data_IF_058033160270
#
_entry.id   IF_058033160270
#
_cell.length_a   1.000
_cell.length_b   1.000
_cell.length_c   1.000
_cell.angle_alpha   90.00
_cell.angle_beta   90.00
_cell.angle_gamma   90.00
#
_symmetry.space_group_name_H-M   'P 1'
#
loop_
_entity.id
_entity.type
_entity.pdbx_description
1 polymer ?
#
# COMPACT_ATOMS: atom_id res chain seq x y z
N UNK A 1 -20.96 13.85 -18.90
CA UNK A 1 -21.14 14.64 -17.85
C UNK A 1 -19.52 15.19 -18.20
N UNK A 2 -19.45 16.84 -18.34
CA UNK A 2 -17.29 17.66 -18.11
C UNK A 2 -17.38 17.38 -16.49
N UNK A 3 -16.92 17.26 -16.10
CA UNK A 3 -16.31 17.07 -14.48
C UNK A 3 -15.71 18.37 -14.66
N UNK A 4 -16.07 19.49 -13.73
CA UNK A 4 -15.82 20.91 -13.50
C UNK A 4 -14.02 20.14 -12.85
N UNK A 5 -13.05 20.12 -13.84
CA UNK A 5 -11.92 20.37 -12.69
C UNK A 5 -11.01 21.59 -12.09
N UNK A 6 -11.79 22.54 -12.39
CA UNK A 6 -11.67 23.64 -12.10
C UNK A 6 -12.27 24.09 -10.54
N UNK A 7 -13.44 23.37 -10.40
CA UNK A 7 -14.10 23.46 -9.09
C UNK A 7 -12.96 23.20 -7.90
N UNK A 8 -12.93 24.72 -7.21
CA UNK A 8 -12.62 24.50 -5.70
C UNK A 8 -13.01 23.45 -4.58
N UNK A 9 -12.37 22.60 -3.95
CA UNK A 9 -13.10 21.76 -3.00
C UNK A 9 -13.06 22.64 -1.94
N UNK A 10 -14.73 22.54 -1.60
CA UNK A 10 -15.17 23.55 -0.79
C UNK A 10 -14.74 22.59 1.09
N UNK A 11 -14.12 23.20 1.60
CA UNK A 11 -13.74 22.63 3.14
C UNK A 11 -14.80 22.85 4.17
N UNK A 12 -15.86 23.51 3.95
CA UNK A 12 -16.76 24.44 4.64
C UNK A 12 -17.80 23.10 4.10
N UNK A 13 -18.38 22.33 2.90
CA UNK A 13 -19.04 21.56 2.88
C UNK A 13 -18.52 19.86 3.52
N UNK A 14 -17.45 20.04 3.48
CA UNK A 14 -16.69 18.47 3.99
C UNK A 14 -16.57 18.63 5.09
N UNK A 15 -16.74 20.08 5.75
CA UNK A 15 -16.29 20.32 7.50
C UNK A 15 -17.99 20.15 7.94
N UNK A 16 -19.03 20.24 7.04
CA UNK A 16 -20.34 20.87 7.51
C UNK A 16 -20.87 19.52 7.61
N UNK A 17 -22.05 19.05 9.04
CA UNK A 17 -22.54 18.17 9.49
C UNK A 17 -21.45 17.25 9.61
N UNK A 18 -20.27 17.22 10.16
CA UNK A 18 -19.92 15.79 10.52
C UNK A 18 -19.93 14.83 11.35
N UNK A 19 -20.90 15.35 12.49
CA UNK A 19 -21.25 14.62 13.93
C UNK A 19 -22.23 13.67 13.13
N UNK A 20 -22.86 14.18 12.16
CA UNK A 20 -24.27 13.37 11.40
C UNK A 20 -23.85 12.32 10.17
N UNK A 21 -22.57 12.77 9.83
CA UNK A 21 -22.26 11.54 8.59
C UNK A 21 -21.92 10.66 8.51
N UNK A 22 -22.07 9.37 7.81
CA UNK A 22 -21.96 8.17 8.23
C UNK A 22 -21.14 7.35 6.47
N UNK A 23 -20.24 6.71 7.07
CA UNK A 23 -19.58 5.70 5.47
C UNK A 23 -20.72 5.48 4.93
N UNK A 24 -20.61 5.70 3.40
CA UNK A 24 -21.38 5.22 2.44
C UNK A 24 -21.29 3.51 2.47
N UNK A 25 -20.12 2.93 2.60
CA UNK A 25 -19.57 1.80 2.57
C UNK A 25 -18.85 1.09 3.28
N UNK A 26 -19.02 -0.04 3.73
CA UNK A 26 -17.41 -0.81 4.17
C UNK A 26 -17.02 -1.95 3.16
N UNK A 27 -15.71 -2.40 3.91
CA UNK A 27 -15.20 -3.15 2.64
C UNK A 27 -14.24 -2.54 1.51
N UNK A 28 -13.19 -3.47 1.16
CA UNK A 28 -12.52 -2.92 0.07
C UNK A 28 -13.10 -3.49 -1.02
N UNK A 29 -13.21 -2.26 -2.21
CA UNK A 29 -13.07 -2.25 -3.77
C UNK A 29 -12.31 -2.71 -4.43
N UNK A 30 -12.01 -4.42 -4.56
CA UNK A 30 -11.18 -4.69 -5.24
C UNK A 30 -11.31 -4.80 -7.12
N UNK A 31 -10.61 -4.53 -7.92
CA UNK A 31 -10.97 -4.56 -9.71
C UNK A 31 -11.28 -6.03 -10.22
N UNK A 32 -11.79 -5.99 -10.85
CA UNK A 32 -12.33 -7.33 -11.34
C UNK A 32 -11.19 -7.87 -11.81
N UNK A 33 -10.94 -8.95 -11.78
CA UNK A 33 -10.27 -9.92 -12.78
C UNK A 33 -10.93 -10.52 -14.08
N UNK A 34 -10.19 -10.06 -15.17
CA UNK A 34 -9.75 -10.41 -16.44
C UNK A 34 -9.73 -11.99 -16.52
N UNK A 35 -10.67 -12.59 -16.73
CA UNK A 35 -10.26 -14.14 -17.70
C UNK A 35 -9.60 -14.47 -18.13
N UNK A 36 -8.79 -15.33 -18.46
CA UNK A 36 -7.87 -15.94 -18.88
C UNK A 36 -6.77 -15.22 -19.86
N UNK A 37 -5.80 -14.41 -18.97
CA UNK A 37 -5.10 -13.84 -19.07
C UNK A 37 -3.79 -14.17 -18.97
N UNK A 38 -3.80 -15.51 -19.27
CA UNK A 38 -2.27 -16.02 -19.00
C UNK A 38 -1.48 -15.90 -19.64
N UNK A 39 0.17 -15.37 -19.39
CA UNK A 39 1.11 -15.30 -19.50
C UNK A 39 1.82 -16.81 -20.05
N UNK A 40 1.07 -17.43 -21.08
CA UNK A 40 1.94 -18.34 -21.43
C UNK A 40 2.35 -18.60 -22.62
N UNK A 41 3.05 -19.99 -22.71
CA UNK A 41 4.51 -19.83 -22.48
C UNK A 41 4.92 -19.13 -23.54
N UNK A 42 6.63 -17.92 -22.96
CA UNK A 42 6.89 -17.47 -23.60
C UNK A 42 8.24 -18.41 -24.47
N UNK A 43 7.17 -18.53 -25.81
CA UNK A 43 7.84 -19.17 -27.13
C UNK A 43 9.24 -18.36 -27.58
N UNK A 44 10.51 -18.70 -26.44
CA UNK A 44 12.02 -17.90 -26.89
C UNK A 44 12.31 -18.51 -28.52
N UNK A 45 11.53 -19.48 -29.06
CA UNK A 45 12.40 -19.90 -30.67
C UNK A 45 11.83 -18.83 -31.54
N UNK A 46 10.87 -17.49 -31.23
CA UNK A 46 10.56 -16.50 -31.92
C UNK A 46 11.11 -15.20 -31.68
N UNK A 47 11.75 -15.21 -30.95
CA UNK A 47 13.01 -14.38 -30.59
C UNK A 47 14.41 -14.42 -31.35
N UNK A 48 15.09 -12.69 -31.57
CA UNK A 48 16.00 -13.27 -32.16
C UNK A 48 17.32 -14.04 -31.93
N UNK A 49 18.02 -14.37 -32.51
CA UNK A 49 19.08 -15.28 -32.58
C UNK A 49 20.30 -14.83 -30.92
N UNK A 50 20.09 -13.32 -31.11
CA UNK A 50 20.98 -12.88 -30.14
C UNK A 50 20.09 -13.02 -28.53
N UNK A 51 18.87 -12.88 -28.18
CA UNK A 51 17.91 -13.31 -27.27
C UNK A 51 18.44 -15.26 -27.13
N UNK A 52 18.26 -16.33 -27.85
CA UNK A 52 18.44 -17.48 -28.14
C UNK A 52 19.69 -17.45 -27.24
N UNK A 53 20.55 -17.00 -27.44
CA UNK A 53 21.93 -17.50 -27.26
C UNK A 53 21.89 -16.67 -25.56
N UNK A 54 20.93 -15.78 -25.33
CA UNK A 54 20.98 -14.92 -23.81
C UNK A 54 20.95 -16.09 -23.05
N UNK A 55 21.40 -15.93 -21.53
CA UNK A 55 20.73 -17.18 -20.79
C UNK A 55 19.83 -16.64 -20.01
N UNK A 56 18.95 -18.03 -20.54
CA UNK A 56 17.55 -17.43 -20.07
C UNK A 56 16.99 -17.14 -18.43
N UNK A 57 16.17 -15.83 -19.00
CA UNK A 57 15.61 -15.33 -17.28
C UNK A 57 15.22 -16.92 -16.58
N UNK A 58 15.83 -16.94 -15.25
CA UNK A 58 15.39 -18.00 -14.33
C UNK A 58 13.89 -17.84 -14.29
N UNK A 59 13.13 -17.09 -14.36
CA UNK A 59 11.83 -16.42 -14.16
C UNK A 59 10.75 -16.64 -15.46
N UNK A 60 11.71 -16.51 -16.39
CA UNK A 60 10.82 -17.64 -17.57
C UNK A 60 10.24 -18.92 -17.90
N UNK A 61 10.90 -19.39 -16.62
CA UNK A 61 10.04 -21.16 -16.26
C UNK A 61 8.56 -20.52 -15.40
N UNK A 62 8.64 -19.72 -14.78
CA UNK A 62 7.46 -19.07 -13.90
C UNK A 62 6.08 -18.97 -14.78
N UNK A 63 6.42 -18.07 -15.93
CA UNK A 63 5.44 -17.28 -16.23
C UNK A 63 4.16 -17.98 -16.61
N UNK A 64 4.24 -19.32 -16.82
CA UNK A 64 3.73 -20.34 -17.45
C UNK A 64 2.60 -20.48 -16.52
N UNK A 65 2.57 -20.37 -15.30
CA UNK A 65 1.36 -20.14 -14.23
C UNK A 65 0.99 -19.28 -13.64
N UNK A 66 1.41 -17.91 -14.12
CA UNK A 66 0.97 -16.52 -13.39
C UNK A 66 -0.18 -15.90 -14.40
N UNK A 67 -0.89 -15.65 -13.90
CA UNK A 67 -2.33 -14.78 -14.66
C UNK A 67 -2.58 -13.86 -14.50
N UNK A 68 -1.43 -12.76 -15.16
CA UNK A 68 -1.29 -11.41 -15.05
C UNK A 68 -2.42 -10.55 -15.47
N UNK A 69 -2.72 -9.67 -14.42
CA UNK A 69 -3.57 -8.83 -14.68
C UNK A 69 -3.42 -7.53 -15.32
N UNK A 70 -3.57 -7.41 -16.69
CA UNK A 70 -3.96 -5.72 -17.25
C UNK A 70 -3.58 -4.38 -16.32
N UNK A 71 -4.57 -4.44 -15.51
CA UNK A 71 -4.83 -3.67 -14.61
C UNK A 71 -4.94 -3.93 -12.91
N UNK A 72 -4.30 -2.99 -12.43
CA UNK A 72 -4.32 -2.93 -10.86
C UNK A 72 -5.03 -1.68 -10.49
N UNK A 73 -5.02 -1.92 -8.70
CA UNK A 73 -5.98 -0.31 -7.93
C UNK A 73 -4.34 0.14 -8.06
N UNK A 74 -4.15 1.39 -8.32
CA UNK A 74 -3.18 2.34 -8.06
C UNK A 74 -3.43 2.64 -6.79
N UNK A 75 -2.30 2.65 -5.63
CA UNK A 75 -2.20 4.08 -4.44
C UNK A 75 -1.34 5.10 -5.01
N UNK A 76 -1.93 6.23 -3.99
CA UNK A 76 -1.13 7.18 -3.95
C UNK A 76 -0.85 7.80 -2.25
N UNK A 77 -0.23 7.99 -2.06
CA UNK A 77 0.17 7.95 -0.47
C UNK A 77 0.35 9.73 -0.39
N UNK A 78 -0.10 10.04 1.00
CA UNK A 78 -0.88 11.50 1.43
C UNK A 78 -0.38 11.40 3.06
N UNK A 79 0.53 12.32 2.59
CA UNK A 79 1.41 12.70 4.45
C UNK A 79 1.66 14.04 4.70
N UNK A 80 1.07 15.27 4.13
CA UNK A 80 1.27 16.79 4.46
C UNK A 80 0.73 16.98 5.73
N UNK A 81 -0.08 16.45 6.29
CA UNK A 81 -0.62 16.65 8.11
C UNK A 81 -1.90 18.05 7.76
N UNK A 82 -1.58 18.72 6.53
CA UNK A 82 -2.59 20.20 6.20
C UNK A 82 -4.11 19.25 5.55
N UNK A 83 -5.03 19.48 6.11
CA UNK A 83 -6.40 19.06 5.63
C UNK A 83 -6.52 19.57 4.29
N UNK A 84 -6.65 20.84 4.06
CA UNK A 84 -6.57 21.36 2.75
C UNK A 84 -6.19 20.86 1.87
N UNK A 85 -4.14 20.68 1.60
CA UNK A 85 -3.72 20.19 0.75
C UNK A 85 -3.84 18.69 0.44
N UNK A 86 -3.78 17.90 1.47
CA UNK A 86 -4.26 16.32 1.65
C UNK A 86 -5.60 16.32 0.73
N UNK A 87 -6.23 17.12 0.29
CA UNK A 87 -7.96 16.64 0.50
C UNK A 87 -7.81 16.88 -1.42
N UNK A 88 -6.94 17.95 -1.30
CA UNK A 88 -6.46 18.45 -2.94
C UNK A 88 -5.30 17.25 -3.55
N UNK A 89 -4.64 16.85 -3.32
CA UNK A 89 -3.78 16.07 -3.54
C UNK A 89 -4.59 14.43 -3.41
N UNK A 90 -5.08 14.33 -2.49
CA UNK A 90 -6.19 13.23 -3.02
C UNK A 90 -6.87 13.22 -4.39
N UNK A 91 -7.88 14.14 -4.54
CA UNK A 91 -8.81 14.59 -5.70
C UNK A 91 -7.89 14.58 -6.76
N UNK A 92 -6.85 15.13 -6.83
CA UNK A 92 -5.99 15.13 -7.92
C UNK A 92 -5.40 13.99 -8.50
N UNK A 93 -5.11 13.85 -7.47
CA UNK A 93 -4.43 11.69 -7.54
C UNK A 93 -5.74 10.60 -8.12
N UNK A 94 -7.00 10.90 -7.97
CA UNK A 94 -8.21 10.58 -8.22
C UNK A 94 -8.49 10.22 -9.63
N UNK A 95 -8.15 11.78 -10.12
CA UNK A 95 -8.58 12.46 -11.58
C UNK A 95 -7.50 11.71 -12.13
N UNK A 96 -6.33 11.36 -11.67
CA UNK A 96 -5.18 10.58 -13.00
C UNK A 96 -5.32 9.41 -12.77
N UNK A 97 -6.39 8.56 -12.07
CA UNK A 97 -6.49 7.50 -11.61
C UNK A 97 -5.68 6.20 -10.59
N UNK A 98 -5.59 7.17 -9.35
CA UNK A 98 -5.44 6.35 -8.25
C UNK A 98 -7.18 6.37 -8.03
N UNK A 99 -6.96 4.70 -7.09
CA UNK A 99 -7.98 4.33 -6.49
C UNK A 99 -7.95 3.99 -5.19
N UNK A 100 -6.87 4.12 -4.80
CA UNK A 100 -6.83 3.95 -3.22
C UNK A 100 -5.70 4.88 -2.31
N UNK A 101 -6.22 5.66 -1.80
CA UNK A 101 -5.57 6.68 -0.86
C UNK A 101 -4.84 6.05 0.53
N UNK A 102 -3.31 6.22 0.45
CA UNK A 102 -2.91 5.41 1.87
C UNK A 102 -2.68 7.04 2.72
N UNK A 103 -3.53 7.34 3.75
CA UNK A 103 -2.98 8.77 4.71
C UNK A 103 -1.92 8.08 5.72
N UNK A 104 -0.43 8.48 5.38
CA UNK A 104 0.11 8.37 6.62
C UNK A 104 -0.22 8.48 7.55
N UNK A 105 -0.15 8.35 8.98
CA UNK A 105 -0.06 9.05 10.08
C UNK A 105 1.24 9.44 10.52
N UNK A 106 1.18 10.47 11.29
CA UNK A 106 2.23 11.14 11.86
C UNK A 106 3.61 9.89 12.47
N UNK A 107 4.66 10.10 12.50
CA UNK A 107 5.50 9.06 13.04
C UNK A 107 5.54 9.29 14.45
N UNK A 108 5.41 10.08 15.18
CA UNK A 108 5.02 10.00 16.81
C UNK A 108 3.56 9.24 17.06
N UNK A 109 2.51 9.14 16.29
CA UNK A 109 1.67 8.06 16.86
C UNK A 109 1.58 6.61 17.08
N UNK A 110 2.93 6.01 16.28
CA UNK A 110 3.46 4.95 16.46
C UNK A 110 4.30 4.60 17.78
N UNK A 111 4.32 5.83 18.84
CA UNK A 111 5.12 5.85 20.05
C UNK A 111 4.31 6.22 20.96
N UNK A 112 4.55 5.15 22.28
CA UNK A 112 3.38 5.98 23.54
C UNK A 112 3.87 7.41 23.34
N UNK A 113 4.57 7.62 23.16
CA UNK A 113 5.33 9.32 23.82
C UNK A 113 4.16 10.46 22.93
N UNK A 114 4.41 10.13 21.70
CA UNK A 114 3.86 10.62 20.58
C UNK A 114 2.39 10.59 21.05
N UNK A 115 1.77 9.87 21.77
CA UNK A 115 -0.03 9.61 22.13
C UNK A 115 -0.03 10.67 23.52
N UNK A 116 0.94 10.79 23.99
CA UNK A 116 0.79 11.75 25.24
C UNK A 116 0.78 13.08 25.09
N UNK A 117 2.55 13.41 24.40
CA UNK A 117 3.07 14.30 24.87
C UNK A 117 2.50 14.97 23.49
N UNK A 118 1.76 14.37 22.41
CA UNK A 118 1.13 14.83 20.66
C UNK A 118 2.44 14.79 19.57
N UNK A 119 2.47 15.44 18.75
CA UNK A 119 3.35 15.35 17.85
C UNK A 119 3.31 17.00 16.89
N UNK A 120 4.21 17.56 16.89
CA UNK A 120 4.59 18.82 15.95
C UNK A 120 3.61 18.55 14.74
N UNK A 121 3.13 19.76 14.70
CA UNK A 121 2.42 19.81 13.24
C UNK A 121 3.29 20.43 11.59
N UNK A 122 2.97 19.64 11.20
CA UNK A 122 3.69 19.36 10.13
C UNK A 122 4.98 18.37 9.54
N UNK A 123 5.68 17.50 10.55
CA UNK A 123 6.76 16.82 10.81
C UNK A 123 6.13 15.92 9.90
N UNK A 124 4.96 15.80 8.79
CA UNK A 124 5.03 14.58 7.96
C UNK A 124 4.25 13.81 8.80
N UNK A 125 3.19 13.20 8.26
CA UNK A 125 1.89 11.76 8.29
C UNK A 125 0.86 13.19 8.83
N UNK A 126 -0.33 12.59 8.82
CA UNK A 126 -1.77 13.15 9.32
C UNK A 126 -2.00 12.28 10.24
N UNK A 127 -2.39 13.46 11.36
CA UNK A 127 -2.77 12.93 12.81
C UNK A 127 -3.74 12.22 12.66
N UNK A 128 -4.24 10.98 12.94
CA UNK A 128 -5.26 10.41 13.04
C UNK A 128 -6.63 10.24 14.32
N UNK A 129 -7.43 11.19 13.97
CA UNK A 129 -8.46 10.94 15.09
C UNK A 129 -9.37 10.63 14.35
N UNK A 130 -10.56 10.60 15.11
CA UNK A 130 -12.18 10.39 14.65
C UNK A 130 -12.16 11.64 14.09
N UNK A 131 -12.56 12.80 13.95
CA UNK A 131 -12.69 14.07 13.49
C UNK A 131 -11.85 13.63 11.83
N UNK A 132 -11.03 13.68 11.80
CA UNK A 132 -9.67 13.47 10.80
C UNK A 132 -10.18 12.58 9.99
N UNK A 133 -10.14 11.21 10.39
CA UNK A 133 -11.08 9.97 9.90
C UNK A 133 -12.49 10.10 9.13
N UNK A 134 -12.67 10.70 9.56
CA UNK A 134 -14.47 11.04 8.92
C UNK A 134 -14.35 12.35 8.38
N UNK A 135 -13.79 13.43 8.46
CA UNK A 135 -13.74 14.07 7.47
C UNK A 135 -13.24 13.70 6.40
N UNK A 136 -11.81 13.29 6.04
CA UNK A 136 -11.39 12.53 5.56
C UNK A 136 -12.33 11.53 4.36
N UNK A 137 -12.77 10.91 4.97
CA UNK A 137 -13.64 9.78 4.66
C UNK A 137 -14.47 10.35 3.54
N UNK A 138 -15.60 11.26 4.23
CA UNK A 138 -16.86 12.13 3.48
C UNK A 138 -16.19 12.87 2.55
N UNK A 139 -14.45 13.32 2.37
CA UNK A 139 -13.87 14.27 1.23
C UNK A 139 -13.91 12.85 0.04
N UNK A 140 -13.25 12.30 0.48
CA UNK A 140 -13.44 10.68 -0.45
C UNK A 140 -14.67 10.16 -1.44
N UNK A 141 -15.62 10.19 -0.64
CA UNK A 141 -16.88 10.18 -1.18
C UNK A 141 -17.66 10.89 -1.82
N UNK A 142 -17.28 12.41 -1.83
CA UNK A 142 -17.53 13.57 -2.78
C UNK A 142 -16.88 13.42 -3.97
N UNK A 143 -15.59 12.80 -3.51
CA UNK A 143 -14.50 12.59 -5.10
C UNK A 143 -15.12 10.94 -5.94
N UNK A 144 -15.39 10.13 -5.07
CA UNK A 144 -15.92 9.33 -5.88
C UNK A 144 -17.17 9.68 -6.79
N UNK A 145 -17.86 10.70 -6.20
CA UNK A 145 -18.75 11.07 -6.95
C UNK A 145 -18.53 11.87 -8.30
N UNK A 146 -17.32 12.55 -8.10
CA UNK A 146 -16.82 13.25 -9.13
C UNK A 146 -16.26 12.02 -10.19
N UNK A 147 -15.33 11.37 -9.87
CA UNK A 147 -14.80 10.51 -11.00
C UNK A 147 -15.09 9.05 -11.25
N UNK A 148 -16.16 8.64 -10.23
CA UNK A 148 -17.34 8.07 -11.11
C UNK A 148 -16.97 6.41 -10.65
N UNK A 149 -15.75 6.60 -9.73
CA UNK A 149 -15.82 5.08 -9.11
C UNK A 149 -15.03 5.34 -7.87
N UNK A 150 -15.22 3.59 -6.94
CA UNK A 150 -14.87 3.73 -5.84
C UNK A 150 -13.40 3.81 -5.40
N UNK A 151 -13.35 4.78 -3.85
CA UNK A 151 -11.83 4.79 -3.63
C UNK A 151 -11.76 4.77 -2.40
N UNK A 152 -10.80 3.47 -2.21
CA UNK A 152 -10.11 2.58 -1.16
C UNK A 152 -9.77 4.09 0.13
N UNK A 153 -9.64 4.02 1.02
CA UNK A 153 -9.29 4.77 2.24
C UNK A 153 -8.11 3.61 3.04
N UNK A 154 -7.02 4.13 3.43
CA UNK A 154 -6.33 3.29 3.97
C UNK A 154 -5.13 3.81 5.11
N UNK A 155 -4.97 3.65 5.85
CA UNK A 155 -4.04 4.50 7.17
C UNK A 155 -3.54 2.74 7.64
N UNK A 156 -2.68 3.25 9.07
CA UNK A 156 -1.94 2.51 9.52
C UNK A 156 -2.44 2.18 11.21
N UNK A 157 -2.65 0.79 11.74
CA UNK A 157 -2.95 0.10 12.87
C UNK A 157 -1.75 0.07 13.81
N UNK A 158 -0.45 -0.15 13.39
CA UNK A 158 0.62 -0.94 13.89
C UNK A 158 0.91 0.21 14.64
N UNK A 159 1.68 -0.18 15.67
CA UNK A 159 1.89 0.80 17.46
C UNK A 159 1.30 0.35 18.66
N UNK A 160 1.18 1.25 19.22
CA UNK A 160 0.64 1.23 20.42
C UNK A 160 -0.69 1.56 19.92
N UNK A 161 -1.72 1.07 20.90
CA UNK A 161 -3.21 1.31 20.49
C UNK A 161 -3.75 0.75 19.62
N UNK A 162 -2.97 -0.16 18.82
CA UNK A 162 -3.81 -0.47 17.37
C UNK A 162 -5.23 -1.02 17.60
N UNK A 163 -5.74 -1.85 19.35
CA UNK A 163 -6.98 -1.94 18.74
C UNK A 163 -8.23 -0.67 18.83
N UNK A 164 -7.81 0.17 19.71
CA UNK A 164 -8.54 1.33 19.51
C UNK A 164 -8.36 1.81 18.01
N UNK A 165 -7.29 1.64 17.54
CA UNK A 165 -7.29 2.12 16.16
C UNK A 165 -8.22 2.12 15.14
N UNK A 166 -8.31 0.68 15.34
CA UNK A 166 -8.86 -0.62 14.32
C UNK A 166 -10.57 -0.06 14.47
N UNK A 167 -11.17 0.01 16.02
CA UNK A 167 -12.44 0.34 16.38
C UNK A 167 -13.04 2.00 15.49
N UNK A 168 -12.01 3.04 15.74
CA UNK A 168 -11.84 4.45 14.91
C UNK A 168 -11.96 3.82 13.26
N UNK A 169 -11.47 2.97 12.74
CA UNK A 169 -11.21 2.70 11.54
C UNK A 169 -12.24 1.58 10.85
N UNK A 170 -13.11 0.87 11.75
CA UNK A 170 -13.96 0.40 11.59
C UNK A 170 -15.85 1.08 11.52
N UNK A 171 -15.25 2.18 12.04
CA UNK A 171 -16.32 2.98 12.83
C UNK A 171 -16.52 4.21 11.54
N UNK A 172 -15.36 4.89 11.15
CA UNK A 172 -14.31 6.19 10.06
C UNK A 172 -14.70 5.69 8.63
N UNK A 173 -15.07 4.21 8.43
CA UNK A 173 -15.56 3.88 6.60
C UNK A 173 -13.80 3.48 6.29
N UNK A 174 -12.87 3.19 7.04
CA UNK A 174 -11.54 3.19 6.93
C UNK A 174 -11.59 1.87 6.40
N UNK A 175 -11.34 1.52 4.93
CA UNK A 175 -11.15 0.48 4.01
C UNK A 175 -9.84 -0.75 4.17
N UNK A 176 -9.18 -0.30 4.14
CA UNK A 176 -7.68 -0.86 4.36
C UNK A 176 -6.64 -0.40 5.70
N UNK A 177 -6.14 -1.40 6.23
CA UNK A 177 -5.19 -0.83 7.37
C UNK A 177 -3.64 -1.82 6.98
N UNK A 178 -2.40 -1.34 7.56
CA UNK A 178 -1.34 -1.79 7.81
C UNK A 178 -1.35 -2.46 9.40
N UNK A 179 -1.64 -3.90 9.35
CA UNK A 179 -1.00 -4.42 10.92
C UNK A 179 -0.65 -5.63 10.55
N UNK A 180 0.77 -5.30 11.34
CA UNK A 180 1.66 -6.35 11.88
C UNK A 180 2.59 -6.45 13.02
N UNK A 181 1.97 -7.48 13.69
CA UNK A 181 2.83 -7.36 15.04
C UNK A 181 4.49 -7.81 14.85
N UNK A 182 4.95 -7.84 14.09
CA UNK A 182 6.27 -8.33 13.88
C UNK A 182 6.83 -6.66 13.36
N UNK A 183 6.60 -5.87 12.88
CA UNK A 183 6.91 -4.09 13.27
C UNK A 183 6.92 -3.61 14.46
N UNK A 184 6.08 -3.77 15.08
CA UNK A 184 5.80 -3.28 16.08
C UNK A 184 7.02 -4.08 16.71
N UNK A 185 7.13 -5.14 16.38
CA UNK A 185 8.56 -5.89 17.81
C UNK A 185 10.06 -5.26 17.47
N UNK A 186 10.38 -5.48 15.80
CA UNK A 186 11.46 -5.18 15.14
C UNK A 186 11.70 -3.86 14.49
N UNK A 187 10.64 -3.00 14.64
CA UNK A 187 11.02 -1.63 13.98
C UNK A 187 10.59 -0.58 15.08
N UNK A 188 9.80 -0.89 16.24
CA UNK A 188 9.32 0.08 17.05
C UNK A 188 9.75 -0.31 18.86
N UNK A 189 10.90 -1.46 18.58
CA UNK A 189 10.98 -1.80 19.42
C UNK A 189 10.00 -2.36 21.00
N UNK A 190 8.62 -1.88 20.12
CA UNK A 190 7.30 -2.44 21.50
C UNK A 190 7.79 -4.24 21.75
N UNK A 191 7.12 -4.40 22.99
CA UNK A 191 7.20 -5.51 23.50
C UNK A 191 6.33 -6.79 22.84
N UNK A 192 6.92 -7.85 22.34
CA UNK A 192 6.45 -8.87 21.64
C UNK A 192 5.19 -9.48 21.92
N UNK A 193 5.00 -9.36 23.47
CA UNK A 193 3.68 -10.26 24.28
C UNK A 193 2.66 -9.11 23.95
N UNK A 194 3.35 -8.10 24.31
CA UNK A 194 1.69 -6.69 23.93
C UNK A 194 2.08 -6.66 22.57
N UNK A 195 2.69 -6.75 21.24
CA UNK A 195 2.26 -6.51 20.20
C UNK A 195 1.63 -7.58 19.42
N UNK A 196 1.44 -8.75 19.82
CA UNK A 196 0.66 -9.99 19.00
C UNK A 196 -0.34 -10.21 20.06
N UNK A 197 -0.64 -9.33 21.83
CA UNK A 197 -2.12 -9.55 22.06
C UNK A 197 -2.86 -8.48 21.23
N UNK A 198 -2.44 -7.12 21.39
CA UNK A 198 -2.81 -5.93 20.09
C UNK A 198 -3.12 -6.18 19.13
N UNK A 199 -2.26 -6.93 18.68
CA UNK A 199 -2.49 -7.66 17.08
C UNK A 199 -3.85 -8.48 16.97
N UNK A 200 -3.77 -9.23 18.02
CA UNK A 200 -4.70 -10.23 17.93
C UNK A 200 -6.23 -9.47 17.67
N UNK A 201 -6.15 -8.21 18.77
CA UNK A 201 -8.01 -7.79 18.93
C UNK A 201 -8.01 -6.56 18.16
N UNK A 202 -7.20 -6.12 17.53
CA UNK A 202 -6.90 -5.49 16.11
C UNK A 202 -7.55 -6.05 14.91
N UNK A 203 -6.82 -6.97 14.55
CA UNK A 203 -7.42 -7.99 13.95
C UNK A 203 -8.78 -8.39 13.94
N UNK A 204 -9.47 -8.94 15.12
CA UNK A 204 -10.73 -9.30 15.13
C UNK A 204 -11.50 -8.03 14.68
N UNK A 205 -11.38 -6.69 15.47
CA UNK A 205 -12.38 -6.13 14.82
C UNK A 205 -12.08 -5.70 13.25
N UNK A 206 -10.39 -5.75 12.39
CA UNK A 206 -10.88 -6.02 11.42
C UNK A 206 -11.34 -6.69 10.65
N UNK A 207 -11.59 -8.08 11.11
CA UNK A 207 -12.28 -9.01 10.02
C UNK A 207 -14.09 -8.54 10.67
N UNK A 208 -14.13 -7.99 11.79
CA UNK A 208 -15.86 -7.86 11.99
C UNK A 208 -15.95 -6.07 11.26
N UNK A 209 -14.94 -5.52 10.81
CA UNK A 209 -15.63 -4.22 9.93
C UNK A 209 -15.27 -5.08 8.67
N UNK A 210 -15.06 -5.73 7.95
CA UNK A 210 -14.35 -6.11 6.51
C UNK A 210 -13.72 -5.22 6.41
N UNK A 211 -12.42 -4.94 7.33
CA UNK A 211 -11.18 -4.03 6.86
C UNK A 211 -10.14 -5.07 6.02
N UNK A 212 -9.36 -4.82 5.33
CA UNK A 212 -8.42 -5.55 4.78
C UNK A 212 -6.94 -5.40 5.13
N UNK A 213 -6.31 -6.04 5.37
CA UNK A 213 -4.88 -6.23 6.47
C UNK A 213 -4.23 -6.21 4.98
N UNK A 214 -3.31 -4.96 5.39
CA UNK A 214 -1.98 -4.94 4.83
C UNK A 214 -0.99 -5.15 5.38
N UNK A 215 0.22 -6.27 4.92
CA UNK A 215 0.84 -6.98 5.97
C UNK A 215 2.29 -5.80 5.37
N UNK A 216 2.57 -5.97 6.92
CA UNK A 216 3.98 -4.60 7.15
C UNK A 216 5.42 -5.25 7.09
N UNK A 217 5.53 -6.50 6.50
CA UNK A 217 6.62 -7.48 6.34
C UNK A 217 7.10 -6.36 5.34
N UNK A 218 7.13 -5.77 4.64
CA UNK A 218 7.83 -4.57 3.88
C UNK A 218 8.72 -3.82 4.63
N UNK A 219 8.39 -3.62 6.19
CA UNK A 219 9.38 -2.73 6.92
C UNK A 219 10.27 -3.21 7.39
N UNK A 220 10.35 -4.53 7.69
CA UNK A 220 11.72 -5.51 7.69
C UNK A 220 12.39 -5.39 6.88
N UNK A 221 11.99 -5.53 5.38
CA UNK A 221 13.21 -5.11 4.35
C UNK A 221 13.28 -4.14 3.97
N UNK A 222 12.52 -3.18 4.34
CA UNK A 222 13.20 -1.78 4.57
C UNK A 222 14.21 -1.36 5.17
N UNK A 223 14.13 -1.89 6.63
CA UNK A 223 14.97 -1.99 7.80
C UNK A 223 16.46 -2.40 7.56
N UNK A 224 16.35 -3.88 6.70
CA UNK A 224 17.27 -4.57 6.20
C UNK A 224 18.05 -4.32 5.14
N UNK A 225 19.63 -3.48 5.79
CA UNK A 225 20.27 -2.53 4.74
C UNK A 225 20.21 -3.85 3.46
N UNK A 226 20.79 -4.88 3.61
CA UNK A 226 20.85 -6.27 2.64
C UNK A 226 19.64 -7.24 2.65
N UNK A 227 18.59 -6.41 2.34
CA UNK A 227 17.31 -7.55 2.26
C UNK A 227 17.21 -8.95 1.46
N UNK A 228 18.28 -8.57 0.32
CA UNK A 228 18.46 -10.15 -0.69
C UNK A 228 19.41 -11.01 -0.23
N UNK A 229 19.91 -10.75 1.31
CA UNK A 229 20.57 -11.66 1.83
C UNK A 229 20.28 -12.51 3.01
N UNK A 230 18.40 -11.93 3.26
CA UNK A 230 17.57 -12.58 4.36
C UNK A 230 16.29 -12.96 3.84
N UNK A 231 16.21 -13.14 2.78
CA UNK A 231 14.70 -12.99 1.97
C UNK A 231 14.38 -14.31 2.10
N UNK A 232 14.93 -15.13 2.72
CA UNK A 232 13.93 -16.45 3.32
C UNK A 232 13.07 -15.92 4.91
N UNK A 233 13.83 -15.42 5.53
CA UNK A 233 13.52 -14.84 6.57
C UNK A 233 12.01 -13.55 6.53
N UNK A 234 12.21 -13.13 5.39
CA UNK A 234 11.15 -12.23 4.88
C UNK A 234 9.94 -13.11 4.54
N UNK A 235 9.82 -13.89 3.72
CA UNK A 235 9.19 -14.83 3.51
C UNK A 235 8.25 -15.19 4.74
N UNK A 236 9.09 -15.75 5.82
CA UNK A 236 8.56 -16.50 6.76
C UNK A 236 7.86 -15.28 7.41
N UNK A 237 8.18 -13.99 7.49
CA UNK A 237 7.48 -13.18 8.42
C UNK A 237 5.80 -12.55 7.67
N UNK A 238 6.02 -13.05 6.60
CA UNK A 238 4.83 -12.88 5.74
C UNK A 238 3.94 -14.00 5.83
N UNK A 239 4.53 -15.30 6.16
CA UNK A 239 3.98 -16.85 6.57
C UNK A 239 3.42 -16.20 7.78
N UNK A 240 4.32 -16.09 8.76
CA UNK A 240 4.26 -15.61 10.01
C UNK A 240 2.45 -14.40 10.30
N UNK A 241 2.01 -13.51 9.52
CA UNK A 241 1.22 -12.72 9.45
C UNK A 241 0.25 -13.35 9.22
N UNK A 242 -0.10 -13.50 7.72
CA UNK A 242 -0.78 -14.37 7.30
C UNK A 242 -1.67 -15.68 8.18
N UNK A 243 -0.63 -16.46 8.52
CA UNK A 243 -1.15 -17.47 9.56
C UNK A 243 -1.82 -17.08 10.63
N UNK A 244 -1.48 -15.89 11.26
CA UNK A 244 -1.50 -15.13 12.81
C UNK A 244 -3.41 -14.58 12.36
N UNK A 245 -3.40 -13.94 10.98
CA UNK A 245 -4.47 -13.32 10.64
C UNK A 245 -5.64 -14.35 10.34
N UNK A 246 -5.29 -14.99 9.86
CA UNK A 246 -6.58 -16.67 9.53
C UNK A 246 -6.86 -17.06 10.78
N UNK A 247 -5.95 -17.23 11.53
CA UNK A 247 -6.25 -17.87 12.67
C UNK A 247 -7.35 -16.83 13.84
N UNK A 248 -7.21 -15.72 14.21
CA UNK A 248 -7.96 -15.17 14.05
C UNK A 248 -9.15 -14.84 13.95
N UNK A 249 -9.05 -15.49 12.51
CA UNK A 249 -10.17 -15.13 11.54
C UNK A 249 -10.86 -14.04 10.58
N UNK A 250 -9.61 -13.56 9.98
CA UNK A 250 -9.78 -12.97 8.89
C UNK A 250 -9.99 -13.83 7.94
N UNK A 251 -10.76 -13.24 6.91
CA UNK A 251 -10.90 -13.66 5.47
C UNK A 251 -9.30 -13.54 4.61
N UNK A 252 -9.16 -15.35 4.00
CA UNK A 252 -7.60 -15.13 3.26
C UNK A 252 -8.11 -13.75 2.34
N UNK A 253 -9.16 -13.12 1.58
CA UNK A 253 -9.06 -12.11 0.34
C UNK A 253 -9.00 -11.34 0.65
N UNK A 254 -9.10 -10.58 2.77
CA UNK A 254 -8.64 -9.44 3.33
C UNK A 254 -7.44 -9.47 3.53
N UNK A 255 -6.97 -10.10 3.26
CA UNK A 255 -5.15 -10.44 3.81
C UNK A 255 -4.14 -10.21 2.09
N UNK A 256 -3.50 -8.98 2.28
CA UNK A 256 -3.24 -8.65 1.59
C UNK A 256 -1.04 -8.47 1.83
N UNK A 257 -0.32 -9.39 1.00
CA UNK A 257 1.17 -9.26 1.48
C UNK A 257 1.48 -8.01 0.85
N UNK A 258 2.48 -7.14 1.13
CA UNK A 258 3.48 -6.44 0.39
C UNK A 258 4.51 -6.95 -0.08
N UNK A 259 4.52 -6.72 -1.12
CA UNK A 259 6.14 -7.40 -2.00
C UNK A 259 6.81 -6.25 -2.30
N UNK A 260 8.21 -5.91 -1.66
CA UNK A 260 9.24 -5.44 -1.52
C UNK A 260 10.13 -5.91 -2.17
N UNK A 261 10.71 -5.14 -3.07
CA UNK A 261 11.79 -5.70 -4.20
C UNK A 261 13.34 -5.78 -3.63
N UNK A 262 13.81 -7.29 -3.01
CA UNK A 262 14.59 -6.95 -2.02
C UNK A 262 15.99 -6.19 -2.15
N UNK A 263 16.11 -5.78 -3.51
CA UNK A 263 17.38 -5.11 -4.33
C UNK A 263 16.87 -3.58 -4.75
N UNK A 264 16.33 -3.42 -4.53
CA UNK A 264 15.44 -2.24 -5.02
C UNK A 264 15.82 -0.89 -4.09
N UNK A 265 16.88 -1.17 -2.82
CA UNK A 265 17.34 -0.51 -2.78
C UNK A 265 18.93 -0.67 -2.25
N UNK A 266 20.04 -0.42 -2.89
CA UNK A 266 19.95 0.70 -3.52
C UNK A 266 19.85 0.93 -4.79
N UNK A 267 19.76 -0.25 -5.74
CA UNK A 267 19.31 -0.58 -7.14
C UNK A 267 18.61 -2.22 -7.73
N UNK A 268 17.49 -1.51 -8.19
CA UNK A 268 17.03 -2.93 -8.59
C UNK A 268 17.81 -4.08 -9.57
N UNK A 269 17.57 -4.93 -8.71
CA UNK A 269 18.07 -6.32 -9.70
C UNK A 269 17.32 -7.04 -9.68
N UNK A 270 16.73 -6.81 -11.15
CA UNK A 270 15.40 -7.98 -12.12
C UNK A 270 15.82 -9.50 -11.47
N UNK A 271 17.12 -10.02 -11.56
CA UNK A 271 17.31 -11.65 -11.40
C UNK A 271 17.25 -12.10 -10.15
N UNK A 272 16.80 -10.62 -9.06
CA UNK A 272 17.06 -11.24 -7.37
C UNK A 272 15.09 -10.64 -7.33
N UNK A 273 14.76 -9.81 -8.04
CA UNK A 273 13.61 -9.14 -7.46
C UNK A 273 12.29 -9.91 -8.17
N UNK A 274 12.52 -9.93 -9.24
CA UNK A 274 11.59 -10.81 -9.82
C UNK A 274 10.99 -12.43 -9.87
N UNK A 275 12.51 -13.41 -9.01
CA UNK A 275 11.94 -14.72 -8.50
C UNK A 275 11.70 -14.89 -6.99
N UNK A 276 12.04 -13.39 -6.86
CA UNK A 276 11.35 -13.64 -5.46
C UNK A 276 9.80 -13.35 -5.04
N UNK A 277 9.76 -11.77 -6.18
CA UNK A 277 8.31 -11.37 -6.20
C UNK A 277 7.30 -13.02 -6.80
N UNK A 278 7.86 -13.85 -7.65
CA UNK A 278 7.20 -14.90 -7.99
C UNK A 278 7.05 -16.02 -7.13
N UNK A 279 8.25 -16.07 -6.28
CA UNK A 279 7.91 -17.12 -5.42
C UNK A 279 7.10 -16.80 -4.17
N UNK A 280 6.88 -15.49 -3.75
CA UNK A 280 6.28 -15.24 -3.02
C UNK A 280 4.26 -15.18 -3.87
N UNK A 281 4.31 -14.90 -4.72
CA UNK A 281 3.17 -15.09 -5.74
C UNK A 281 2.72 -17.23 -5.14
N UNK A 282 3.11 -17.90 -5.64
CA UNK A 282 3.39 -19.10 -5.58
C UNK A 282 3.07 -20.15 -4.31
N UNK A 283 4.20 -19.35 -3.43
CA UNK A 283 3.83 -19.45 -1.72
C UNK A 283 2.44 -19.11 -0.66
N UNK A 284 2.01 -17.96 -1.62
CA UNK A 284 1.04 -17.16 -1.16
C UNK A 284 -0.81 -16.96 -2.09
N UNK A 285 -0.50 -18.32 -3.05
CA UNK A 285 -1.54 -18.01 -3.39
C UNK A 285 -3.22 -17.97 -2.91
N UNK A 286 -3.95 -17.28 -3.46
CA UNK A 286 -5.50 -16.96 -3.07
C UNK A 286 -5.20 -15.77 -2.20
N UNK A 287 -4.05 -15.32 -1.82
CA UNK A 287 -3.58 -14.12 -0.94
C UNK A 287 -4.08 -13.25 -2.13
N UNK A 288 -4.10 -11.65 -1.63
CA UNK A 288 -4.07 -10.50 -2.29
C UNK A 288 -2.26 -10.01 -2.44
N UNK A 289 -1.82 -9.40 -3.19
CA UNK A 289 -0.14 -8.81 -3.28
C UNK A 289 -0.49 -7.70 -3.56
N UNK A 290 0.50 -6.61 -2.84
CA UNK A 290 0.70 -5.09 -3.06
C UNK A 290 1.75 -5.33 -3.81
N UNK A 291 2.51 -4.45 -4.72
CA UNK A 291 3.63 -4.37 -5.03
C UNK A 291 3.90 -2.75 -4.25
N UNK A 292 4.83 -3.19 -3.34
CA UNK A 292 4.88 -1.79 -2.70
C UNK A 292 6.74 -1.52 -2.77
N UNK A 293 7.37 -0.15 -2.92
CA UNK A 293 8.49 -0.51 -2.98
C UNK A 293 9.38 0.41 -1.87
N UNK A 294 10.36 0.28 -1.40
CA UNK A 294 12.04 0.89 -0.43
C UNK A 294 12.15 2.28 -1.35
N UNK A 295 11.77 3.33 -0.53
CA UNK A 295 11.90 4.52 -1.21
C UNK A 295 13.53 5.32 -0.43
N UNK A 296 13.83 4.87 0.80
CA UNK A 296 14.99 4.96 1.13
C UNK A 296 16.26 5.53 0.59
N UNK A 297 16.68 5.11 -0.42
CA UNK A 297 17.66 5.65 -1.15
C UNK A 297 17.49 6.34 -2.52
N UNK A 298 16.58 6.58 -2.72
CA UNK A 298 16.37 7.89 -3.33
C UNK A 298 16.31 9.24 -3.23
N UNK A 299 17.03 9.51 -2.23
CA UNK A 299 17.56 11.01 -2.05
C UNK A 299 16.57 11.89 -3.04
N UNK A 300 15.73 12.30 -3.04
CA UNK A 300 14.99 13.06 -3.95
C UNK A 300 15.73 12.85 -5.47
N UNK A 301 16.00 12.27 -6.12
CA UNK A 301 16.37 11.56 -7.37
C UNK A 301 15.13 11.40 -8.05
N UNK A 302 14.26 12.36 -8.91
CA UNK A 302 13.49 11.84 -9.97
C UNK A 302 14.09 11.19 -10.90
N UNK A 303 14.94 10.96 -11.50
CA UNK A 303 15.65 9.74 -12.43
C UNK A 303 15.59 8.41 -11.50
N UNK A 304 15.86 8.47 -10.26
CA UNK A 304 16.42 7.37 -9.58
C UNK A 304 14.79 6.67 -9.04
N UNK A 305 13.94 7.92 -8.76
CA UNK A 305 12.26 7.48 -8.45
C UNK A 305 12.09 6.53 -9.54
N UNK A 306 11.72 7.37 -10.53
CA UNK A 306 11.02 6.61 -11.99
C UNK A 306 11.61 5.30 -12.26
N UNK A 307 13.05 5.46 -12.35
CA UNK A 307 13.65 4.21 -13.07
C UNK A 307 13.42 2.94 -12.32
N UNK A 308 13.41 3.09 -10.33
CA UNK A 308 13.15 2.24 -9.76
C UNK A 308 11.43 2.25 -9.64
N UNK A 309 10.71 3.11 -10.12
CA UNK A 309 9.52 2.76 -10.08
C UNK A 309 8.83 1.96 -11.22
N UNK A 310 9.62 1.91 -12.77
CA UNK A 310 9.30 1.36 -14.00
C UNK A 310 9.44 0.13 -13.64
N UNK A 311 10.74 -0.30 -12.85
CA UNK A 311 11.52 -1.82 -12.93
C UNK A 311 10.53 -2.38 -12.12
N UNK A 312 9.86 -2.03 -10.69
CA UNK A 312 9.24 -2.95 -9.75
C UNK A 312 7.62 -2.43 -10.73
N UNK A 313 7.20 -1.93 -11.39
CA UNK A 313 6.00 -1.85 -12.16
C UNK A 313 6.10 -3.00 -13.45
N UNK A 314 7.10 -3.21 -13.88
CA UNK A 314 7.31 -4.50 -14.29
C UNK A 314 7.06 -5.91 -14.13
N UNK A 315 8.01 -5.74 -12.52
CA UNK A 315 8.18 -6.86 -11.44
C UNK A 315 6.49 -7.62 -10.87
N UNK A 316 5.44 -6.28 -10.74
CA UNK A 316 3.91 -6.36 -9.78
C UNK A 316 3.30 -6.90 -11.65
N UNK A 317 3.26 -6.32 -12.37
CA UNK A 317 2.29 -6.39 -13.79
C UNK A 317 2.59 -8.10 -14.36
N UNK A 318 3.78 -8.33 -14.54
CA UNK A 318 4.21 -9.82 -14.65
C UNK A 318 3.83 -11.07 -13.89
N UNK A 319 3.63 -10.37 -12.09
CA UNK A 319 3.26 -11.10 -10.81
C UNK A 319 1.77 -10.90 -10.92
N UNK A 320 1.58 -10.68 -11.31
CA UNK A 320 -0.19 -9.75 -10.91
C UNK A 320 -0.69 -9.33 -9.74
N UNK A 321 -0.18 -8.41 -9.51
CA UNK A 321 -0.07 -7.57 -8.03
C UNK A 321 -1.47 -7.27 -8.16
N UNK A 322 -2.55 -7.20 -7.40
CA UNK A 322 -3.29 -6.68 -6.75
C UNK A 322 -3.31 -4.95 -6.82
N UNK A 323 -2.61 -4.82 -5.96
CA UNK A 323 -2.34 -3.07 -6.04
C UNK A 323 -0.99 -2.90 -6.47
N UNK A 324 -0.76 -1.76 -6.98
CA UNK A 324 0.82 -1.27 -7.21
C UNK A 324 0.88 0.14 -6.03
N UNK A 325 1.77 -0.15 -5.51
CA UNK A 325 2.12 1.55 -5.06
C UNK A 325 3.07 2.34 -6.11
N UNK A 326 3.25 3.82 -5.67
CA UNK A 326 3.20 4.24 -6.41
C UNK A 326 5.01 5.45 -5.66
N UNK A 327 5.57 5.39 -6.60
CA UNK A 327 7.11 6.40 -5.80
C UNK A 327 7.02 7.51 -6.50
N UNK A 328 7.34 8.31 -5.18
CA UNK A 328 8.25 9.79 -5.92
C UNK A 328 9.03 10.32 -4.98
N UNK A 329 10.17 10.78 -5.80
CA UNK A 329 11.15 11.03 -5.24
C UNK A 329 11.28 11.88 -4.11
N UNK A 330 10.61 12.30 -3.36
CA UNK A 330 10.37 12.81 -1.88
C UNK A 330 10.28 11.91 -0.93
N UNK A 331 9.26 10.55 -1.38
CA UNK A 331 8.89 9.52 -0.49
C UNK A 331 9.93 8.96 0.60
N UNK A 332 9.58 8.86 2.03
CA UNK A 332 9.74 8.50 2.86
C UNK A 332 10.71 9.44 3.47
N UNK A 333 11.18 10.84 3.40
CA UNK A 333 11.97 11.28 3.86
C UNK A 333 11.40 12.58 3.82
N UNK A 334 10.38 13.44 3.03
CA UNK A 334 9.97 14.52 2.79
C UNK A 334 8.56 13.97 2.25
N UNK A 335 7.75 14.96 2.62
CA UNK A 335 6.03 15.41 2.34
C UNK A 335 6.35 15.14 0.27
N UNK A 336 5.76 14.60 -0.26
CA UNK A 336 5.83 14.85 -0.97
C UNK A 336 5.19 15.82 -2.31
N UNK A 337 5.77 16.71 -3.13
CA UNK A 337 4.88 17.16 -3.74
C UNK A 337 3.55 16.87 -4.94
N UNK A 338 2.74 17.64 -4.62
CA UNK A 338 1.29 16.83 -5.28
C UNK A 338 1.76 16.77 -6.70
N UNK A 339 2.14 17.60 -7.38
CA UNK A 339 3.05 17.18 -8.75
C UNK A 339 3.31 15.63 -8.93
N UNK A 340 4.48 15.32 -7.82
CA UNK A 340 4.82 14.02 -8.04
C UNK A 340 4.35 12.98 -7.85
N UNK A 341 2.80 12.89 -6.91
CA UNK A 341 1.92 11.94 -6.26
C UNK A 341 1.54 11.67 -7.64
N UNK A 342 1.13 12.95 -8.63
CA UNK A 342 0.26 12.70 -9.93
C UNK A 342 1.33 12.11 -11.42
N UNK A 343 2.45 12.58 -10.92
CA UNK A 343 3.39 12.17 -12.30
C UNK A 343 3.29 10.28 -11.81
N UNK A 344 3.39 10.21 -10.40
CA UNK A 344 3.49 8.84 -10.17
C UNK A 344 2.53 7.83 -10.49
N UNK A 345 1.34 8.51 -10.22
CA UNK A 345 0.25 7.72 -10.39
C UNK A 345 -0.31 7.51 -12.41
N UNK A 346 0.39 8.52 -13.09
CA UNK A 346 0.24 8.57 -14.53
C UNK A 346 1.61 7.53 -14.84
N UNK A 347 2.58 7.21 -14.83
CA UNK A 347 3.17 6.24 -14.24
C UNK A 347 3.18 4.75 -14.38
N UNK A 348 2.10 4.55 -13.47
CA UNK A 348 1.61 3.40 -13.04
C UNK A 348 0.40 2.84 -14.17
N UNK A 349 -0.35 3.25 -14.43
CA UNK A 349 -1.42 3.91 -15.10
C UNK A 349 -0.88 3.27 -16.90
#
# INVERSE_FOLDING_TARGET
MSLEKDKKIDIDEILNDLKNYRPRRRGWHWREKVENQKLGPFEYHQTSSGLKNSIPLPAAKYFGNIDPQPDCIITTEIASGRFEDDIRRMRMAAWHGADHIMVIRTAGQSHFDGLIEGTPEGVGGVPITRKQLRATRKALDLIEDEVGRPINFHSYISGVAGPEMAVLFAEEGVNGAHQDPQYNVLYRNINMVRSFVDAAVAKKIMAWGDIVQIDGAHNANATAREAWKVMPELMVQHAINCMYSLKIGMKQENICLSTVPPTAPPAPNLRIDLPYAVTLRELFDGYKMRAQMNTKYIESSTREATVTHVLNLLISRLTSADIQSTITPDEGRNVPWHYYNVQAVDTAK
#
